data_IF_057068565443
#
_entry.id   IF_057068565443
#
_cell.length_a   1.000
_cell.length_b   1.000
_cell.length_c   1.000
_cell.angle_alpha   90.00
_cell.angle_beta   90.00
_cell.angle_gamma   90.00
#
_symmetry.space_group_name_H-M   'P 1'
#
loop_
_entity.id
_entity.type
_entity.pdbx_description
1 polymer ?
#
# COMPACT_ATOMS: atom_id res chain seq x y z
N UNK A 1 -3.03 3.17 -18.80
CA UNK A 1 -3.21 3.84 -17.46
C UNK A 1 -2.23 3.41 -16.43
N UNK A 2 -2.55 4.55 -15.21
CA UNK A 2 -1.56 4.80 -14.51
C UNK A 2 -1.81 4.03 -13.21
N UNK A 3 -0.58 3.45 -12.21
CA UNK A 3 -0.61 3.49 -10.94
C UNK A 3 0.71 3.97 -10.08
N UNK A 4 0.61 3.84 -8.74
CA UNK A 4 1.79 4.29 -7.90
C UNK A 4 1.84 3.35 -6.65
N UNK A 5 3.52 3.32 -6.69
CA UNK A 5 3.71 2.72 -5.89
C UNK A 5 4.24 3.87 -4.97
N UNK A 6 3.82 3.82 -3.60
CA UNK A 6 4.01 5.00 -2.68
C UNK A 6 4.64 4.63 -1.09
N UNK A 7 5.35 4.78 -0.04
CA UNK A 7 6.01 4.59 1.15
C UNK A 7 5.21 5.75 1.99
N UNK A 8 4.51 5.12 3.05
CA UNK A 8 4.40 6.06 4.40
C UNK A 8 5.13 5.77 5.66
N UNK A 9 5.96 6.80 5.84
CA UNK A 9 6.88 6.47 7.15
C UNK A 9 6.85 7.26 7.92
N UNK A 10 7.13 6.47 9.07
CA UNK A 10 7.05 6.88 10.92
C UNK A 10 8.25 7.50 11.09
N UNK A 11 8.44 9.11 11.13
CA UNK A 11 9.66 9.72 12.08
C UNK A 11 10.06 9.15 13.19
N UNK A 12 9.32 8.84 13.86
CA UNK A 12 9.47 8.26 15.46
C UNK A 12 10.08 7.54 15.46
N UNK A 13 10.21 6.02 14.30
CA UNK A 13 10.41 5.00 15.04
C UNK A 13 11.26 4.32 13.75
N UNK A 14 11.33 5.30 12.23
CA UNK A 14 11.67 4.77 11.14
C UNK A 14 11.10 3.42 9.87
N UNK A 15 9.99 3.42 10.81
CA UNK A 15 9.16 2.47 9.99
C UNK A 15 8.55 2.35 8.83
N UNK A 16 8.42 1.87 7.79
CA UNK A 16 7.89 2.27 6.51
C UNK A 16 6.45 1.76 6.19
N UNK A 17 5.50 1.72 5.50
CA UNK A 17 4.42 1.15 4.88
C UNK A 17 4.85 1.33 3.28
N UNK A 18 4.62 0.33 2.53
CA UNK A 18 4.54 0.27 1.21
C UNK A 18 3.22 -0.19 0.77
N UNK A 19 2.55 0.47 -0.34
CA UNK A 19 1.08 0.22 -0.74
C UNK A 19 1.13 0.64 -2.05
N UNK A 20 -0.10 0.44 -2.62
CA UNK A 20 -0.33 0.78 -4.28
C UNK A 20 -1.61 1.76 -4.63
N UNK A 21 -1.87 1.92 -5.44
CA UNK A 21 -3.16 3.12 -5.43
C UNK A 21 -3.21 3.09 -7.55
N UNK A 22 -4.65 3.70 -7.61
CA UNK A 22 -4.93 3.79 -8.70
C UNK A 22 -5.11 5.61 -8.85
N UNK A 23 -5.70 5.82 -7.48
CA UNK A 23 -6.33 6.98 -7.15
C UNK A 23 -5.42 8.10 -7.14
N UNK A 24 -4.08 8.00 -6.87
CA UNK A 24 -3.32 8.84 -6.36
C UNK A 24 -2.47 9.14 -4.76
N UNK A 25 -1.46 8.62 -4.78
CA UNK A 25 -0.73 8.69 -3.20
C UNK A 25 -1.17 9.54 -2.09
N UNK A 26 -1.43 10.63 -2.56
CA UNK A 26 -1.58 11.08 -1.91
C UNK A 26 -3.08 11.61 -1.25
N UNK A 27 -3.87 11.47 -1.93
CA UNK A 27 -5.06 11.03 -1.73
C UNK A 27 -5.31 9.41 -0.61
N UNK A 28 -4.84 8.21 -1.08
CA UNK A 28 -4.49 7.50 -0.50
C UNK A 28 -4.01 7.49 1.13
N UNK A 29 -3.00 8.52 0.86
CA UNK A 29 -2.34 8.78 2.53
C UNK A 29 -3.38 9.20 3.32
N UNK A 30 -4.34 10.37 2.55
CA UNK A 30 -5.28 10.89 3.21
C UNK A 30 -6.27 9.64 3.91
N UNK A 31 -6.77 8.50 2.85
CA UNK A 31 -7.25 7.76 3.25
C UNK A 31 -7.41 6.92 4.43
N UNK A 32 -5.80 6.47 4.68
CA UNK A 32 -5.28 6.18 5.58
C UNK A 32 -5.21 6.75 7.21
N UNK A 33 -5.14 7.85 7.08
CA UNK A 33 -5.40 9.38 8.26
C UNK A 33 -6.90 8.87 8.65
N UNK A 34 -7.80 8.87 7.77
CA UNK A 34 -9.31 8.86 8.21
C UNK A 34 -9.60 7.85 8.82
N UNK A 35 -8.91 6.41 8.18
CA UNK A 35 -9.47 5.36 8.77
C UNK A 35 -8.41 4.59 9.74
N UNK A 36 -7.25 5.30 10.52
CA UNK A 36 -6.89 5.63 11.68
C UNK A 36 -8.06 6.10 12.54
N UNK A 37 -8.08 7.28 12.13
CA UNK A 37 -9.81 8.20 13.65
C UNK A 37 -10.49 7.16 13.62
N UNK A 38 -11.13 6.16 12.49
CA UNK A 38 -12.39 5.37 12.98
C UNK A 38 -12.08 4.24 13.47
N UNK A 39 -10.94 3.89 13.81
CA UNK A 39 -10.32 2.76 14.67
C UNK A 39 -10.12 1.67 13.90
N UNK A 40 -9.64 1.70 12.93
CA UNK A 40 -9.06 0.79 12.14
C UNK A 40 -7.95 -0.07 12.78
N UNK A 41 -7.93 -1.60 13.03
CA UNK A 41 -7.32 -2.41 13.28
C UNK A 41 -5.54 -2.66 12.51
N UNK A 42 -5.71 -1.94 11.46
CA UNK A 42 -4.15 -2.11 10.42
C UNK A 42 -3.15 -1.64 11.57
N UNK A 43 -2.24 -2.43 11.44
CA UNK A 43 -0.81 -2.15 11.81
C UNK A 43 -0.47 -0.36 11.62
N UNK A 44 -0.21 -0.30 10.44
CA UNK A 44 0.20 1.09 10.13
C UNK A 44 -0.98 1.96 10.79
N UNK A 45 -2.57 1.82 11.01
CA UNK A 45 -3.75 2.75 11.32
C UNK A 45 -3.23 2.71 12.63
N UNK A 46 -2.99 1.73 13.86
CA UNK A 46 -2.77 1.86 14.67
C UNK A 46 -1.77 2.96 15.42
N UNK A 47 -0.78 2.62 14.27
CA UNK A 47 0.67 3.38 14.61
C UNK A 47 0.19 4.94 14.28
N UNK A 48 -0.64 5.32 13.60
CA UNK A 48 -0.76 6.52 13.40
C UNK A 48 -1.34 7.55 14.58
N UNK A 49 -2.09 6.50 15.37
CA UNK A 49 -3.03 6.93 15.99
C UNK A 49 -2.37 6.67 17.28
N UNK A 50 -1.16 6.11 17.74
CA UNK A 50 -0.15 6.05 18.89
C UNK A 50 0.72 7.04 18.61
N UNK A 51 1.38 7.43 17.11
CA UNK A 51 2.30 8.27 17.29
C UNK A 51 1.71 9.82 16.98
N UNK A 52 1.00 9.74 16.73
CA UNK A 52 0.42 11.08 15.77
C UNK A 52 0.44 11.04 14.40
N UNK A 53 -0.73 11.90 14.00
CA UNK A 53 -0.38 11.62 11.99
C UNK A 53 0.49 12.79 11.54
N UNK A 54 1.15 14.13 12.23
CA UNK A 54 2.14 14.64 12.02
C UNK A 54 3.78 14.00 12.35
N UNK A 55 3.72 12.91 12.35
CA UNK A 55 4.97 11.55 12.44
C UNK A 55 4.92 11.51 11.29
N UNK A 56 4.12 10.77 10.51
CA UNK A 56 3.77 10.05 9.43
C UNK A 56 3.89 11.20 7.85
N UNK A 57 4.75 10.75 6.93
CA UNK A 57 4.93 11.55 5.45
C UNK A 57 4.36 10.29 4.22
N UNK A 58 4.10 10.73 3.17
CA UNK A 58 3.88 9.47 2.37
C UNK A 58 5.19 10.24 0.87
N UNK A 59 5.18 8.92 0.46
CA UNK A 59 6.84 9.58 -0.70
C UNK A 59 6.20 8.83 -2.08
N UNK A 60 6.49 9.08 -3.06
CA UNK A 60 6.03 8.44 -4.22
C UNK A 60 7.25 7.49 -4.18
N UNK A 61 7.04 6.07 -4.54
CA UNK A 61 8.91 5.19 -4.99
C UNK A 61 8.40 4.92 -6.33
N UNK A 62 7.44 5.06 -7.22
CA UNK A 62 7.19 4.35 -8.23
C UNK A 62 6.08 4.98 -9.08
N UNK A 63 6.30 5.35 -10.28
CA UNK A 63 4.86 5.47 -11.63
C UNK A 63 4.42 4.15 -12.32
N UNK A 64 3.78 3.66 -12.34
CA UNK A 64 3.57 2.51 -13.18
C UNK A 64 2.48 2.52 -13.88
N UNK A 65 2.95 2.29 -15.64
CA UNK A 65 1.51 2.53 -16.49
C UNK A 65 1.93 1.19 -17.16
N UNK A 66 0.40 1.24 -17.65
CA UNK A 66 0.06 -0.06 -18.96
C UNK A 66 -1.22 0.45 -19.82
N UNK A 67 -1.11 -0.50 -20.74
CA UNK A 67 -2.21 0.02 -21.48
C UNK A 67 -3.97 -0.58 -21.14
N UNK A 68 -3.47 -1.78 -20.32
CA UNK A 68 -5.00 -2.74 -19.94
C UNK A 68 -4.94 -2.51 -18.48
N UNK A 69 -5.98 -1.98 -18.07
CA UNK A 69 -6.54 -2.57 -16.23
C UNK A 69 -5.35 -3.62 -15.22
N UNK A 70 -5.93 -4.91 -16.28
CA UNK A 70 -5.33 -6.56 -15.78
C UNK A 70 -3.85 -6.05 -15.91
N UNK A 71 -3.27 -5.77 -16.69
CA UNK A 71 -1.92 -5.79 -17.09
C UNK A 71 -1.35 -4.50 -15.62
N UNK A 72 -1.91 -3.47 -15.56
CA UNK A 72 -1.78 -2.21 -14.35
C UNK A 72 -1.39 -3.16 -13.35
N UNK A 73 -2.62 -3.56 -13.26
CA UNK A 73 -2.90 -4.20 -12.08
C UNK A 73 -2.07 -5.28 -11.72
N UNK A 74 -1.60 -6.24 -12.60
CA UNK A 74 -0.33 -7.65 -12.39
C UNK A 74 1.07 -6.76 -12.20
N UNK A 75 0.89 -5.32 -13.04
CA UNK A 75 2.63 -4.93 -12.45
C UNK A 75 2.77 -3.80 -11.16
N UNK A 76 1.30 -3.36 -10.51
CA UNK A 76 1.64 -3.28 -9.29
C UNK A 76 1.77 -4.39 -8.11
N UNK A 77 0.79 -5.54 -8.37
CA UNK A 77 1.05 -6.36 -7.32
C UNK A 77 2.91 -6.44 -7.51
N UNK A 78 3.35 -6.86 -8.56
CA UNK A 78 4.52 -7.43 -8.75
C UNK A 78 5.62 -5.93 -8.17
N UNK A 79 5.26 -4.62 -8.09
CA UNK A 79 6.25 -3.62 -7.40
C UNK A 79 5.94 -3.65 -5.97
N UNK A 80 4.81 -3.62 -5.78
CA UNK A 80 4.06 -3.44 -4.10
C UNK A 80 5.08 -5.02 -3.65
N UNK A 81 5.36 -5.96 -4.31
CA UNK A 81 5.55 -7.08 -3.57
C UNK A 81 7.59 -6.70 -4.01
N UNK A 82 8.13 -6.02 -4.47
CA UNK A 82 9.49 -5.73 -5.07
C UNK A 82 9.93 -4.90 -3.85
N UNK A 83 9.18 -3.50 -3.96
CA UNK A 83 9.22 -2.55 -2.99
C UNK A 83 9.15 -2.75 -1.36
N UNK A 84 8.03 -3.87 -0.79
CA UNK A 84 7.95 -4.40 0.70
C UNK A 84 9.26 -5.13 0.67
N UNK A 85 9.67 -5.85 0.01
CA UNK A 85 10.75 -6.88 0.41
C UNK A 85 12.09 -6.08 0.19
N UNK A 86 12.54 -4.92 -0.63
CA UNK A 86 13.73 -4.07 -0.83
C UNK A 86 13.53 -3.20 0.85
N UNK A 87 12.97 -2.83 1.04
CA UNK A 87 12.33 -2.08 2.59
C UNK A 87 12.62 -2.86 3.60
N UNK A 88 11.60 -3.88 3.42
CA UNK A 88 11.99 -5.06 4.55
C UNK A 88 10.36 -4.50 5.51
N UNK A 89 9.51 -4.09 5.10
CA UNK A 89 8.51 -3.27 5.69
C UNK A 89 7.55 -4.63 6.08
N UNK A 90 7.41 -5.47 6.29
CA UNK A 90 6.70 -6.41 6.55
C UNK A 90 7.45 -6.88 8.04
N UNK A 91 8.77 -7.15 7.27
CA UNK A 91 9.21 -7.31 8.70
C UNK A 91 9.96 -5.89 10.14
N UNK A 92 10.15 -5.41 9.09
CA UNK A 92 10.57 -4.24 10.14
C UNK A 92 9.55 -2.68 10.18
N UNK A 93 8.14 -3.03 9.25
CA UNK A 93 7.69 -1.93 8.83
C UNK A 93 6.07 -2.19 9.21
N UNK A 94 5.24 -1.74 8.36
CA UNK A 94 3.93 -2.09 8.93
C UNK A 94 3.24 -2.56 7.51
N UNK A 95 3.90 -3.11 7.18
CA UNK A 95 2.99 -4.32 5.96
C UNK A 95 3.02 -5.35 7.12
N UNK A 96 1.54 -6.30 6.50
CA UNK A 96 1.24 -7.32 7.29
C UNK A 96 1.13 -8.41 5.97
N UNK A 97 1.06 -8.04 4.96
CA UNK A 97 1.87 -9.23 4.12
C UNK A 97 2.81 -8.96 3.12
N UNK A 98 2.79 -9.77 2.64
CA UNK A 98 3.92 -9.80 1.77
C UNK A 98 3.86 -8.74 0.47
N UNK A 99 2.83 -8.48 -0.03
CA UNK A 99 1.81 -7.71 -0.76
C UNK A 99 1.29 -8.45 -2.09
N UNK A 100 0.89 -7.42 -2.83
CA UNK A 100 0.16 -7.99 -4.05
C UNK A 100 -1.20 -8.22 -4.30
N UNK A 101 -1.45 -7.31 -3.05
CA UNK A 101 -3.87 -7.97 -2.45
C UNK A 101 -4.23 -6.83 -2.86
N UNK A 102 -2.83 -5.58 -2.89
CA UNK A 102 -3.92 -4.10 -2.08
C UNK A 102 -5.52 -3.72 -3.16
N UNK A 103 -5.11 -4.22 -4.32
CA UNK A 103 -5.97 -3.88 -5.77
C UNK A 103 -6.17 -5.03 -6.57
N UNK A 104 -6.22 -6.35 -5.93
CA UNK A 104 -7.20 -7.34 -6.41
C UNK A 104 -8.18 -7.52 -6.81
N UNK A 105 -8.54 -7.97 -7.83
CA UNK A 105 -10.61 -7.68 -8.38
C UNK A 105 -10.41 -9.11 -8.54
N UNK A 106 -11.60 -9.73 -7.95
CA UNK A 106 -11.55 -11.09 -8.90
C UNK A 106 -11.94 -11.45 -10.56
N UNK A 107 -11.22 -11.99 -11.10
CA UNK A 107 -11.29 -11.90 -12.70
C UNK A 107 -11.90 -13.45 -12.97
N UNK A 108 -12.86 -13.80 -13.95
CA UNK A 108 -13.42 -15.05 -13.91
C UNK A 108 -12.14 -16.09 -13.75
N UNK A 109 -11.51 -16.22 -13.73
CA UNK A 109 -10.23 -17.09 -13.97
C UNK A 109 -9.80 -17.18 -12.43
N UNK A 110 -9.83 -16.14 -12.02
CA UNK A 110 -9.52 -16.10 -9.98
C UNK A 110 -10.43 -16.86 -9.50
N UNK A 111 -11.79 -16.66 -9.97
CA UNK A 111 -13.04 -17.09 -9.04
C UNK A 111 -13.30 -18.52 -9.23
N UNK A 112 -13.07 -18.72 -10.58
CA UNK A 112 -12.59 -20.31 -11.07
C UNK A 112 -12.02 -20.95 -10.19
N UNK A 113 -10.54 -20.35 -9.92
CA UNK A 113 -9.50 -21.01 -8.97
C UNK A 113 -10.26 -21.45 -7.55
N UNK A 114 -10.38 -20.09 -7.03
CA UNK A 114 -11.32 -19.94 -5.72
C UNK A 114 -12.16 -20.92 -5.28
N UNK A 115 -13.17 -21.18 -6.72
CA UNK A 115 -14.34 -22.25 -6.52
C UNK A 115 -13.72 -23.81 -6.83
#
# INVERSE_FOLDING_TARGET
MKGEIYVIFNYANNKPYVGQTIKGYLRRFSKHKEAAKRGSNLALHRAIRKYGEEKFWVDLLETITAETEDELLTKLNQKEIYWIKALNSKREGYNMTSGGQGLLRPTPETRKKIS
#
